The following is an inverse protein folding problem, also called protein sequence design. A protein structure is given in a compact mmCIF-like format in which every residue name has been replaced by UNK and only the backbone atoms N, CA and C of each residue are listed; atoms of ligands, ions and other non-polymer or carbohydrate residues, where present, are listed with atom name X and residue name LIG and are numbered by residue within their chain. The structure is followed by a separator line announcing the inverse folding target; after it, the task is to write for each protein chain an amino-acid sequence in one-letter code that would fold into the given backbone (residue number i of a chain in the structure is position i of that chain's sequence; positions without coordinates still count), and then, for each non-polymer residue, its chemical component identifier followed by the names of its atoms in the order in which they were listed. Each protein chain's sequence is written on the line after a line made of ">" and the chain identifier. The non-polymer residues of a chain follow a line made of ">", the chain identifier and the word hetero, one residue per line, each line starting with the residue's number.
data_IF_137701734161
#
_entry.id   IF_137701734161
#
_cell.length_a   1.000
_cell.length_b   1.000
_cell.length_c   1.000
_cell.angle_alpha   90.00
_cell.angle_beta   90.00
_cell.angle_gamma   90.00
#
_symmetry.space_group_name_H-M   'P 1'
#
loop_
_entity.id
_entity.type
_entity.pdbx_description
1 polymer ?
#
# COMPACT_ATOMS: atom_id res chain seq x y z
N UNK A 1 10.47 51.86 13.33
CA UNK A 1 9.13 51.06 12.42
C UNK A 1 9.72 49.62 11.89
N UNK A 2 9.25 48.74 13.06
CA UNK A 2 9.61 47.38 12.71
C UNK A 2 8.26 47.00 12.40
N UNK A 3 8.80 46.03 11.18
CA UNK A 3 7.44 45.26 10.17
C UNK A 3 7.64 44.18 10.71
N UNK A 4 6.33 43.70 11.19
CA UNK A 4 6.73 42.72 11.31
C UNK A 4 5.84 41.67 10.38
N UNK A 5 7.03 40.66 10.25
CA UNK A 5 6.43 39.69 9.20
C UNK A 5 5.27 38.77 9.51
N UNK A 6 4.47 38.57 8.76
CA UNK A 6 3.34 37.79 8.68
C UNK A 6 3.79 36.20 8.48
N UNK A 7 3.16 35.78 9.85
CA UNK A 7 3.84 34.40 9.67
C UNK A 7 2.32 33.52 9.08
N UNK A 8 1.98 33.52 7.96
CA UNK A 8 1.44 32.65 7.35
C UNK A 8 1.33 31.45 8.09
N UNK A 9 0.40 31.19 9.05
CA UNK A 9 0.00 29.70 9.65
C UNK A 9 -0.89 29.21 8.27
N UNK A 10 -0.16 28.59 7.69
CA UNK A 10 -0.42 27.48 6.93
C UNK A 10 -1.83 26.35 7.68
N UNK A 11 -3.18 27.47 7.62
CA UNK A 11 -4.31 26.42 8.16
C UNK A 11 -4.17 25.23 7.35
N UNK A 12 -4.64 24.56 7.89
CA UNK A 12 -4.79 22.79 7.51
C UNK A 12 -6.07 22.93 6.61
N UNK A 13 -5.50 22.83 5.19
CA UNK A 13 -6.69 22.54 4.24
C UNK A 13 -8.28 21.80 4.83
N UNK A 14 -9.10 22.11 5.07
CA UNK A 14 -11.00 21.64 5.15
C UNK A 14 -10.59 20.37 4.64
N UNK A 15 -9.78 19.35 4.62
CA UNK A 15 -9.47 17.83 4.09
C UNK A 15 -11.14 17.70 4.22
N UNK A 16 -12.50 17.53 3.55
CA UNK A 16 -13.52 17.15 3.96
C UNK A 16 -13.07 15.65 4.30
N UNK A 17 -14.29 15.10 5.16
CA UNK A 17 -14.06 13.55 5.88
C UNK A 17 -14.22 12.44 5.12
N UNK A 18 -15.67 12.75 4.37
CA UNK A 18 -15.86 12.26 2.91
C UNK A 18 -14.78 12.00 1.85
N UNK A 19 -13.64 12.64 1.83
CA UNK A 19 -12.51 12.24 0.81
C UNK A 19 -11.80 11.89 1.48
N UNK A 20 -11.53 11.73 3.04
CA UNK A 20 -9.91 11.25 3.12
C UNK A 20 -10.14 10.34 4.08
N UNK A 21 -11.45 9.88 4.69
CA UNK A 21 -12.05 8.14 5.11
C UNK A 21 -11.57 7.45 4.06
N UNK A 22 -12.11 7.69 2.68
CA UNK A 22 -11.74 6.57 2.00
C UNK A 22 -10.61 5.93 1.46
N UNK A 23 -9.35 7.23 1.63
CA UNK A 23 -8.09 7.33 1.02
C UNK A 23 -7.88 6.71 2.63
N UNK A 24 -7.83 7.10 3.25
CA UNK A 24 -7.08 6.52 4.81
C UNK A 24 -7.56 5.02 4.50
N UNK A 25 -8.56 4.26 4.18
CA UNK A 25 -9.38 2.97 4.05
C UNK A 25 -8.75 2.28 3.30
N UNK A 26 -8.34 3.08 1.98
CA UNK A 26 -7.56 2.14 1.01
C UNK A 26 -6.33 2.26 1.18
N UNK A 27 -5.62 3.14 2.02
CA UNK A 27 -4.45 3.03 2.29
C UNK A 27 -3.41 2.11 3.32
N UNK A 28 -4.60 1.62 4.34
CA UNK A 28 -4.64 0.89 5.31
C UNK A 28 -4.99 -0.66 4.70
N UNK A 29 -6.20 -0.97 3.55
CA UNK A 29 -5.85 -1.80 3.05
C UNK A 29 -4.79 -2.32 2.04
N UNK A 30 -4.29 -1.08 1.49
CA UNK A 30 -2.94 -1.34 0.59
C UNK A 30 -1.67 -1.88 1.85
N UNK A 31 -1.48 -1.41 2.95
CA UNK A 31 -0.85 -1.59 3.80
C UNK A 31 -0.84 -3.01 4.25
N UNK A 32 -1.93 -3.84 4.65
CA UNK A 32 -2.17 -5.31 4.73
C UNK A 32 -1.54 -5.87 3.63
N UNK A 33 -2.82 -5.71 2.37
CA UNK A 33 -1.70 -6.49 1.36
C UNK A 33 -0.46 -6.48 1.27
N UNK A 34 0.09 -5.52 1.27
CA UNK A 34 1.44 -5.19 1.05
C UNK A 34 2.57 -6.25 2.00
N UNK A 35 1.60 -6.25 3.51
CA UNK A 35 2.49 -7.08 4.21
C UNK A 35 2.39 -8.63 4.04
N UNK A 36 0.95 -9.31 3.60
CA UNK A 36 1.04 -10.82 3.43
C UNK A 36 2.14 -10.84 2.15
N UNK A 37 2.04 -10.20 1.40
CA UNK A 37 2.87 -10.24 0.08
C UNK A 37 4.16 -10.68 0.55
N UNK A 38 5.13 -9.69 1.42
CA UNK A 38 5.96 -9.89 2.30
C UNK A 38 6.01 -11.56 3.09
N UNK A 39 4.98 -11.76 3.74
CA UNK A 39 5.25 -12.95 4.33
C UNK A 39 4.85 -13.94 3.45
N UNK A 40 4.77 -14.16 2.19
CA UNK A 40 4.36 -14.90 1.01
C UNK A 40 5.67 -15.13 0.39
N UNK A 41 6.44 -14.30 -0.06
CA UNK A 41 8.00 -14.20 -0.21
C UNK A 41 8.92 -15.08 0.71
N UNK A 42 8.68 -14.67 1.82
CA UNK A 42 9.31 -15.17 3.03
C UNK A 42 9.06 -16.73 3.44
N UNK A 43 7.68 -16.99 3.09
CA UNK A 43 7.10 -18.53 2.86
C UNK A 43 8.02 -19.25 1.94
N UNK A 44 7.74 -18.50 0.76
CA UNK A 44 8.51 -19.28 -0.39
C UNK A 44 9.88 -19.65 -0.28
N UNK A 45 10.56 -18.72 0.78
CA UNK A 45 12.05 -19.15 0.70
C UNK A 45 12.37 -20.67 1.80
N UNK A 46 11.58 -20.74 2.50
CA UNK A 46 11.70 -21.99 3.47
C UNK A 46 11.79 -23.63 2.53
N UNK A 47 12.77 -24.42 2.75
CA UNK A 47 13.28 -25.73 2.03
C UNK A 47 11.98 -26.53 2.06
N UNK A 48 10.79 -26.13 3.13
CA UNK A 48 9.60 -26.95 3.39
C UNK A 48 8.91 -26.50 2.15
N UNK A 49 8.61 -25.60 1.75
CA UNK A 49 8.06 -25.11 0.50
C UNK A 49 8.98 -25.31 -0.73
N UNK A 50 9.87 -25.22 -1.22
CA UNK A 50 10.80 -25.46 -1.61
C UNK A 50 10.82 -27.08 -2.52
N UNK A 51 11.08 -27.82 -1.71
CA UNK A 51 10.73 -29.08 -1.67
C UNK A 51 9.54 -29.66 -1.94
N UNK A 52 8.21 -29.15 -2.04
CA UNK A 52 6.99 -29.46 -2.08
C UNK A 52 6.01 -28.05 -3.23
N UNK A 53 6.44 -29.10 -4.74
CA UNK A 53 6.09 -28.15 -5.55
C UNK A 53 4.40 -27.56 -5.57
N UNK A 54 3.63 -28.63 -5.34
CA UNK A 54 2.34 -28.08 -5.22
C UNK A 54 1.97 -26.93 -4.24
N UNK A 55 2.64 -26.91 -3.25
CA UNK A 55 2.76 -25.77 -2.32
C UNK A 55 3.68 -24.43 -3.01
N UNK A 56 4.34 -25.09 -3.52
CA UNK A 56 5.09 -23.65 -4.20
C UNK A 56 3.97 -23.11 -5.09
N UNK A 57 3.70 -24.03 -5.90
CA UNK A 57 2.84 -23.28 -7.13
C UNK A 57 1.68 -22.56 -6.30
N UNK A 58 0.69 -22.73 -5.41
CA UNK A 58 -0.76 -22.30 -5.09
C UNK A 58 0.20 -21.14 -3.96
N UNK A 59 1.49 -20.81 -3.68
CA UNK A 59 1.92 -19.36 -3.23
C UNK A 59 1.92 -18.57 -3.82
N UNK A 60 2.57 -19.24 -5.43
CA UNK A 60 2.67 -18.26 -6.16
C UNK A 60 1.51 -17.55 -7.10
N UNK A 61 0.61 -17.91 -6.90
CA UNK A 61 -0.89 -18.05 -7.47
C UNK A 61 -1.36 -16.76 -6.33
N UNK A 62 -1.52 -17.30 -4.98
CA UNK A 62 -1.71 -16.46 -3.98
C UNK A 62 -0.92 -15.34 -3.90
N UNK A 63 0.37 -15.25 -4.40
CA UNK A 63 1.73 -14.10 -4.63
C UNK A 63 0.91 -13.26 -5.99
N UNK A 64 0.38 -13.72 -6.81
CA UNK A 64 -0.20 -13.33 -8.44
C UNK A 64 -1.38 -12.56 -8.12
N UNK A 65 -2.33 -13.08 -7.38
CA UNK A 65 -3.48 -12.11 -7.34
C UNK A 65 -3.24 -11.18 -6.10
N UNK A 66 -2.63 -10.90 -4.78
CA UNK A 66 -2.47 -10.16 -4.00
C UNK A 66 -1.75 -8.90 -4.54
N UNK A 67 -0.89 -9.38 -5.71
CA UNK A 67 -0.04 -8.37 -6.34
C UNK A 67 -0.93 -7.57 -7.32
N UNK A 68 -1.64 -8.42 -7.89
CA UNK A 68 -3.02 -7.68 -8.37
C UNK A 68 -3.90 -6.41 -7.89
N UNK A 69 -4.42 -6.88 -6.22
CA UNK A 69 -5.03 -6.70 -5.45
C UNK A 69 -4.15 -5.09 -5.12
N UNK A 70 -2.84 -5.47 -4.71
CA UNK A 70 -2.38 -3.94 -4.42
C UNK A 70 -1.72 -3.58 -5.36
N UNK A 71 -1.97 -3.60 -6.60
CA UNK A 71 -1.91 -2.19 -7.81
C UNK A 71 -3.34 -1.81 -7.84
N UNK A 72 -4.39 -2.09 -7.88
CA UNK A 72 -5.96 -1.72 -7.70
C UNK A 72 -5.96 -0.63 -6.38
N UNK A 73 -5.72 -1.17 -5.46
CA UNK A 73 -5.69 -0.18 -4.10
C UNK A 73 -4.73 0.95 -4.32
N UNK A 74 -3.19 0.84 -4.81
CA UNK A 74 -2.67 1.84 -4.63
C UNK A 74 -3.06 2.79 -6.00
N UNK A 75 -3.90 2.23 -7.32
CA UNK A 75 -4.65 3.36 -7.83
C UNK A 75 -5.64 4.24 -7.13
N UNK A 76 -6.32 3.47 -6.46
CA UNK A 76 -7.28 4.38 -5.34
C UNK A 76 -6.70 5.24 -4.54
N UNK A 77 -5.86 4.55 -4.06
CA UNK A 77 -5.04 5.52 -3.04
C UNK A 77 -4.78 6.68 -3.42
N UNK A 78 -4.58 7.15 -5.09
CA UNK A 78 -4.29 8.50 -5.96
C UNK A 78 -2.62 7.97 -5.49
N UNK A 79 -1.95 7.51 -5.48
CA UNK A 79 -0.39 6.87 -5.82
C UNK A 79 -0.44 6.35 -7.41
N UNK A 80 0.06 7.43 -8.13
CA UNK A 80 0.32 7.53 -9.62
C UNK A 80 1.54 6.45 -9.30
N UNK A 81 1.23 5.43 -9.63
CA UNK A 81 2.45 4.59 -9.84
C UNK A 81 3.46 5.18 -10.81
N UNK A 82 4.43 5.59 -10.35
CA UNK A 82 5.48 6.03 -11.78
C UNK A 82 6.27 5.25 -11.98
N UNK A 83 6.14 4.63 -13.16
CA UNK A 83 7.09 4.00 -13.11
C UNK A 83 8.54 5.02 -13.79
N UNK A 84 9.59 4.57 -12.73
CA UNK A 84 10.62 5.07 -13.89
C UNK A 84 11.71 3.63 -13.94
#
# INVERSE_FOLDING_TARGET
>A
EEKETQNEEEKPADLHLDEVVPRLVASYKLNIVQKELKDIIELMKRSEVKEDKERSHQLLEDYKNKSLLAKELAKECGARVVLK
#
